data_IF_560411248794
#
_entry.id   IF_560411248794
#
_cell.length_a   1.000
_cell.length_b   1.000
_cell.length_c   1.000
_cell.angle_alpha   90.00
_cell.angle_beta   90.00
_cell.angle_gamma   90.00
#
_symmetry.space_group_name_H-M   'P 1'
#
loop_
_entity.id
_entity.type
_entity.pdbx_description
1 polymer ?
#
# COMPACT_ATOMS: atom_id res chain seq x y z
N UNK A 1 -60.42 -9.52 32.61
CA UNK A 1 -58.58 -9.88 33.34
C UNK A 1 -57.82 -9.96 32.30
N UNK A 2 -58.02 -10.70 30.92
CA UNK A 2 -57.26 -10.91 30.03
C UNK A 2 -56.38 -9.66 29.38
N UNK A 3 -57.41 -9.16 29.02
CA UNK A 3 -57.48 -7.47 28.11
C UNK A 3 -55.71 -6.78 28.99
N UNK A 4 -56.17 -5.92 30.34
CA UNK A 4 -55.72 -5.45 31.29
C UNK A 4 -53.75 -6.44 31.57
N UNK A 5 -54.10 -7.27 31.56
CA UNK A 5 -52.84 -8.31 31.76
C UNK A 5 -52.04 -8.02 30.38
N UNK A 6 -52.75 -8.24 29.30
CA UNK A 6 -51.95 -7.79 28.49
C UNK A 6 -50.78 -6.65 27.60
N UNK A 7 -51.54 -5.72 28.62
CA UNK A 7 -51.04 -4.16 28.25
C UNK A 7 -50.47 -3.90 29.92
N UNK A 8 -49.92 -4.26 31.13
CA UNK A 8 -49.38 -4.09 31.84
C UNK A 8 -47.81 -5.17 31.55
N UNK A 9 -48.38 -6.56 30.81
CA UNK A 9 -46.87 -6.91 30.62
C UNK A 9 -46.38 -6.16 29.42
N UNK A 10 -46.89 -5.49 28.51
CA UNK A 10 -46.18 -4.48 27.27
C UNK A 10 -45.31 -3.62 28.15
N UNK A 11 -46.14 -2.96 28.64
CA UNK A 11 -45.51 -1.95 29.68
C UNK A 11 -44.35 -1.86 30.26
N UNK A 12 -44.32 -3.14 30.93
CA UNK A 12 -43.12 -3.87 31.67
C UNK A 12 -41.98 -4.34 30.92
N UNK A 13 -42.19 -4.68 29.83
CA UNK A 13 -41.29 -4.87 29.07
C UNK A 13 -41.01 -3.27 27.91
N UNK A 14 -41.41 -2.69 27.71
CA UNK A 14 -41.28 -0.95 27.56
C UNK A 14 -40.59 -0.82 28.39
N UNK A 15 -40.49 -0.71 29.33
CA UNK A 15 -39.61 -0.45 31.03
C UNK A 15 -38.40 -0.82 31.34
N UNK A 16 -38.26 -2.23 30.55
CA UNK A 16 -37.23 -2.58 31.04
C UNK A 16 -35.76 -2.49 29.98
N UNK A 17 -36.36 -2.04 28.73
CA UNK A 17 -35.46 -2.02 27.24
C UNK A 17 -35.05 -0.42 27.65
N UNK A 18 -35.49 0.74 28.30
CA UNK A 18 -35.04 1.80 28.78
C UNK A 18 -33.80 2.18 29.76
N UNK A 19 -33.32 0.96 30.12
CA UNK A 19 -31.99 1.20 31.56
C UNK A 19 -31.10 0.20 30.50
N UNK A 20 -30.49 1.32 29.51
CA UNK A 20 -29.35 1.10 29.36
C UNK A 20 -27.62 1.62 29.69
N UNK A 21 -27.49 0.86 30.60
CA UNK A 21 -26.22 1.45 31.02
C UNK A 21 -25.01 2.05 30.56
N UNK A 22 -24.53 3.32 30.68
CA UNK A 22 -23.42 3.64 30.00
C UNK A 22 -22.70 3.32 30.55
N UNK A 23 -21.29 2.73 29.64
CA UNK A 23 -20.43 2.14 30.39
C UNK A 23 -19.37 2.63 29.38
N UNK A 24 -18.88 4.08 30.25
CA UNK A 24 -17.86 4.60 29.60
C UNK A 24 -16.22 4.36 30.30
N UNK A 25 -16.17 3.09 29.55
CA UNK A 25 -14.60 2.54 30.09
C UNK A 25 -13.23 3.75 29.86
N UNK A 26 -13.08 4.69 30.59
CA UNK A 26 -12.07 5.75 30.26
C UNK A 26 -10.50 4.76 30.15
N UNK A 27 -9.55 4.33 29.65
CA UNK A 27 -8.45 4.00 29.50
C UNK A 27 -7.54 4.76 29.88
N UNK A 28 -6.61 5.16 31.18
CA UNK A 28 -5.80 5.80 31.15
C UNK A 28 -4.53 6.00 29.89
N UNK A 29 -4.60 7.03 29.41
CA UNK A 29 -2.99 7.17 28.53
C UNK A 29 -1.83 6.62 29.42
N UNK A 30 -1.44 5.51 29.73
CA UNK A 30 -0.02 5.60 29.99
C UNK A 30 1.00 6.28 28.83
N UNK A 31 1.55 7.48 29.98
CA UNK A 31 2.56 7.95 29.35
C UNK A 31 3.86 7.38 28.85
N UNK A 32 4.07 7.20 27.84
CA UNK A 32 5.46 6.76 27.16
C UNK A 32 5.98 8.13 26.68
N UNK A 33 6.85 8.90 27.27
CA UNK A 33 7.54 9.77 26.69
C UNK A 33 8.89 8.97 26.23
N UNK A 34 9.42 9.17 24.73
CA UNK A 34 9.95 8.73 24.45
C UNK A 34 10.95 10.23 24.13
N UNK A 35 11.84 10.23 24.42
CA UNK A 35 13.37 11.26 24.62
C UNK A 35 13.56 11.62 23.01
N UNK A 36 13.10 12.59 22.08
CA UNK A 36 13.88 12.77 20.78
C UNK A 36 15.48 12.28 21.24
N UNK A 37 15.56 11.33 20.55
CA UNK A 37 17.01 11.01 19.63
C UNK A 37 17.27 12.22 18.61
N UNK A 38 18.20 12.64 18.99
CA UNK A 38 18.92 14.05 18.08
C UNK A 38 19.58 13.55 17.26
N UNK A 39 18.81 14.31 15.52
CA UNK A 39 19.48 14.23 14.66
C UNK A 39 20.71 14.77 14.18
N UNK A 40 21.68 13.69 14.51
CA UNK A 40 23.09 14.09 13.91
C UNK A 40 22.84 14.55 12.82
N UNK A 41 22.44 15.62 12.61
CA UNK A 41 23.04 16.49 11.06
C UNK A 41 24.83 15.81 10.83
N UNK A 42 25.01 15.32 9.71
CA UNK A 42 26.22 15.22 8.80
C UNK A 42 26.78 16.28 8.52
N UNK A 43 26.87 17.60 8.57
CA UNK A 43 27.61 18.48 7.65
C UNK A 43 28.63 17.87 6.75
N UNK A 44 28.40 17.64 5.63
CA UNK A 44 29.45 17.84 4.61
C UNK A 44 29.58 19.19 4.13
N UNK A 45 30.60 19.52 5.00
CA UNK A 45 31.76 20.88 4.30
C UNK A 45 32.00 20.35 3.29
N UNK A 46 31.46 21.66 2.03
CA UNK A 46 32.13 21.33 0.64
C UNK A 46 33.31 22.08 0.97
N UNK A 47 34.51 21.34 0.38
CA UNK A 47 36.14 21.48 -0.02
C UNK A 47 35.92 22.33 -1.37
N UNK A 48 36.85 23.39 -1.31
CA UNK A 48 36.91 24.12 -1.89
C UNK A 48 38.07 23.52 -3.68
N UNK A 49 37.09 23.08 -5.12
CA UNK A 49 37.89 22.79 -5.88
C UNK A 49 39.34 23.30 -6.19
N UNK A 50 40.61 22.41 -6.60
CA UNK A 50 41.79 22.74 -6.83
C UNK A 50 41.69 22.41 -8.64
N UNK A 51 41.98 23.53 -9.18
CA UNK A 51 42.48 22.55 -10.71
C UNK A 51 43.55 21.50 -10.48
N UNK A 52 43.00 20.62 -11.18
CA UNK A 52 43.92 19.83 -11.64
C UNK A 52 43.84 19.17 -12.80
N UNK A 53 45.25 19.00 -13.70
CA UNK A 53 45.76 19.35 -15.15
C UNK A 53 45.16 18.06 -15.94
N UNK A 54 44.65 18.21 -17.03
CA UNK A 54 44.19 17.39 -18.26
C UNK A 54 45.05 16.29 -18.17
N UNK A 55 45.15 15.29 -18.40
CA UNK A 55 46.38 14.20 -19.28
C UNK A 55 45.72 14.18 -20.40
N UNK A 56 46.66 14.17 -21.71
CA UNK A 56 47.21 14.36 -23.26
C UNK A 56 46.64 12.92 -23.50
N UNK A 57 45.35 13.39 -24.41
CA UNK A 57 44.81 12.08 -25.19
C UNK A 57 45.34 11.08 -26.35
N UNK A 58 46.30 10.50 -26.16
CA UNK A 58 46.81 9.17 -27.22
C UNK A 58 45.69 8.67 -28.33
N UNK A 59 45.70 8.78 -29.11
CA UNK A 59 44.69 8.20 -29.94
C UNK A 59 44.83 6.68 -30.06
N UNK A 60 43.83 6.02 -29.03
CA UNK A 60 43.22 4.71 -28.96
C UNK A 60 42.70 4.38 -30.75
N UNK A 61 43.39 2.44 -30.75
CA UNK A 61 43.08 2.22 -31.75
C UNK A 61 41.86 1.34 -31.88
N UNK A 62 41.42 1.77 -32.79
CA UNK A 62 39.48 1.45 -33.54
C UNK A 62 39.36 0.04 -34.01
N UNK A 63 39.07 -0.52 -32.57
CA UNK A 63 38.51 -2.03 -32.70
C UNK A 63 37.23 -2.26 -33.38
N UNK A 64 36.99 -2.71 -35.14
CA UNK A 64 36.11 -2.78 -35.81
C UNK A 64 35.20 -4.03 -35.00
N UNK A 65 34.27 -4.07 -34.60
CA UNK A 65 33.40 -5.05 -34.05
C UNK A 65 32.52 -5.57 -35.76
N UNK A 66 32.93 -6.69 -35.78
CA UNK A 66 32.48 -7.67 -36.82
C UNK A 66 30.46 -7.79 -36.67
N UNK A 67 29.51 -7.35 -37.32
CA UNK A 67 28.27 -7.89 -36.63
C UNK A 67 28.08 -9.40 -36.59
N UNK A 68 27.65 -9.78 -35.22
CA UNK A 68 27.44 -11.24 -35.00
C UNK A 68 25.75 -11.38 -35.28
N UNK A 69 25.85 -12.69 -35.89
CA UNK A 69 24.40 -13.20 -36.78
C UNK A 69 23.00 -13.05 -36.16
N UNK A 70 22.20 -12.14 -36.21
CA UNK A 70 21.18 -11.47 -35.43
C UNK A 70 20.56 -12.79 -34.72
N UNK A 71 20.34 -12.83 -33.08
CA UNK A 71 19.41 -14.10 -32.92
C UNK A 71 18.39 -14.66 -33.37
N UNK A 72 17.79 -15.38 -33.30
CA UNK A 72 17.04 -16.34 -33.97
C UNK A 72 15.68 -16.26 -32.89
N UNK A 73 14.69 -15.38 -33.02
CA UNK A 73 14.03 -14.70 -32.92
C UNK A 73 13.04 -15.95 -31.92
N UNK A 74 12.82 -16.30 -30.77
CA UNK A 74 12.81 -17.51 -30.26
C UNK A 74 10.92 -17.48 -30.13
N UNK A 75 9.94 -17.73 -30.85
CA UNK A 75 8.48 -17.24 -30.85
C UNK A 75 8.12 -18.55 -29.49
N UNK A 76 7.83 -17.99 -28.56
CA UNK A 76 7.19 -18.57 -27.40
C UNK A 76 5.65 -18.94 -28.55
N UNK A 77 5.12 -20.16 -28.50
CA UNK A 77 3.74 -20.40 -28.88
C UNK A 77 3.01 -20.26 -28.50
N UNK A 78 3.18 -20.82 -26.72
CA UNK A 78 2.38 -21.26 -25.56
C UNK A 78 2.93 -20.10 -24.43
N UNK A 79 2.38 -19.41 -23.87
CA UNK A 79 2.23 -18.27 -23.30
C UNK A 79 3.15 -16.50 -24.24
N UNK A 80 2.30 -16.65 -25.22
CA UNK A 80 2.69 -15.56 -25.95
C UNK A 80 1.88 -14.29 -25.60
N UNK A 81 0.63 -15.02 -24.87
CA UNK A 81 -0.64 -13.64 -24.13
C UNK A 81 0.53 -13.14 -22.54
N UNK A 82 1.42 -13.90 -22.25
CA UNK A 82 1.94 -13.44 -20.74
C UNK A 82 3.27 -12.87 -21.15
N UNK A 83 3.60 -12.61 -22.74
CA UNK A 83 4.82 -11.67 -23.10
C UNK A 83 4.72 -9.84 -22.77
N UNK A 84 5.49 -9.03 -22.51
CA UNK A 84 5.71 -7.80 -22.17
C UNK A 84 5.02 -7.21 -23.65
N UNK A 85 5.17 -7.49 -25.11
CA UNK A 85 4.96 -7.00 -26.01
C UNK A 85 2.95 -7.31 -25.99
N UNK A 86 2.28 -8.26 -25.50
CA UNK A 86 1.15 -8.74 -25.87
C UNK A 86 0.64 -7.81 -24.42
N UNK A 87 1.25 -7.79 -23.67
CA UNK A 87 0.60 -6.82 -22.41
C UNK A 87 0.65 -5.59 -22.56
N UNK A 88 1.60 -5.51 -23.35
CA UNK A 88 1.55 -3.59 -23.90
C UNK A 88 -0.16 -3.03 -24.56
N UNK A 89 -0.44 -4.40 -25.18
CA UNK A 89 -0.50 -4.10 -26.52
C UNK A 89 -2.99 -4.06 -25.73
N UNK A 90 -2.49 -4.61 -24.87
CA UNK A 90 -3.65 -4.80 -24.26
C UNK A 90 -4.49 -3.50 -23.12
N UNK A 91 -5.56 -3.24 -23.47
CA UNK A 91 -6.17 -2.89 -22.91
C UNK A 91 -6.52 -2.93 -20.75
N UNK A 92 -5.38 -2.80 -20.21
CA UNK A 92 -6.15 -2.81 -18.80
C UNK A 92 -6.62 -2.09 -18.04
N UNK A 93 -8.04 -2.97 -17.84
CA UNK A 93 -9.04 -1.64 -17.61
C UNK A 93 -9.28 -2.28 -16.05
N UNK A 94 -8.99 -1.02 -14.82
CA UNK A 94 -9.22 -1.50 -13.33
C UNK A 94 -10.46 -0.80 -13.17
N UNK A 95 -10.73 -1.20 -11.94
CA UNK A 95 -12.00 -0.67 -10.90
C UNK A 95 -11.43 0.36 -10.35
N UNK A 96 -12.09 1.06 -9.28
CA UNK A 96 -11.62 1.99 -8.09
C UNK A 96 -11.77 0.63 -7.27
N UNK A 97 -10.45 1.03 -5.93
CA UNK A 97 -10.79 -0.06 -5.49
C UNK A 97 -11.55 0.39 -3.96
N UNK A 98 -12.11 -1.14 -3.66
CA UNK A 98 -13.74 -1.07 -2.98
C UNK A 98 -13.30 -1.63 -1.32
N UNK A 99 -13.50 -0.78 -0.60
CA UNK A 99 -12.94 -1.25 1.02
C UNK A 99 -13.99 -2.09 1.76
N UNK A 100 -14.07 -3.21 2.29
CA UNK A 100 -14.76 -4.35 2.65
C UNK A 100 -15.01 -4.57 4.18
N UNK A 101 -13.89 -4.51 4.36
CA UNK A 101 -13.49 -4.49 6.15
C UNK A 101 -12.21 -3.89 6.82
N UNK A 102 -12.48 -3.74 7.84
CA UNK A 102 -11.43 -3.45 8.56
C UNK A 102 -10.08 -4.30 9.49
N UNK A 103 -9.48 -4.47 9.14
CA UNK A 103 -9.03 -5.79 9.81
C UNK A 103 -8.25 -4.96 11.64
N UNK A 104 -7.89 -5.93 12.32
CA UNK A 104 -7.18 -5.85 13.13
C UNK A 104 -5.42 -5.19 12.46
N UNK A 105 -5.63 -3.77 13.48
CA UNK A 105 -4.49 -3.43 12.77
C UNK A 105 -2.63 -3.78 12.90
N UNK A 106 -2.08 -3.45 12.34
CA UNK A 106 -0.88 -3.77 12.94
C UNK A 106 -0.07 -2.76 14.07
N UNK A 107 1.31 -2.48 13.91
CA UNK A 107 1.92 -1.75 14.75
C UNK A 107 1.94 -0.11 14.56
N UNK A 108 1.73 0.24 13.29
CA UNK A 108 2.37 1.47 13.07
C UNK A 108 1.43 1.45 11.32
N UNK A 109 0.21 0.74 10.76
CA UNK A 109 -0.92 0.50 9.95
C UNK A 109 -1.91 0.04 9.89
N UNK A 110 -2.83 0.75 9.16
CA UNK A 110 -4.14 0.33 9.51
C UNK A 110 -4.41 -1.35 8.09
N UNK A 111 -4.97 -2.45 8.57
CA UNK A 111 -5.16 -3.44 7.69
C UNK A 111 -6.99 -3.60 7.35
N UNK A 112 -6.97 -3.78 5.75
CA UNK A 112 -7.98 -3.30 5.48
C UNK A 112 -8.55 -4.81 4.28
N UNK A 113 -9.40 -5.48 4.20
CA UNK A 113 -9.89 -6.48 3.32
C UNK A 113 -10.39 -5.39 1.95
N UNK A 114 -10.03 -5.50 0.77
CA UNK A 114 -9.89 -5.06 -0.38
C UNK A 114 -10.43 -5.26 -1.45
N UNK A 115 -10.89 -5.20 -2.49
CA UNK A 115 -11.21 -5.80 -3.42
C UNK A 115 -11.39 -4.52 -4.92
N UNK A 116 -10.68 -4.97 -6.23
CA UNK A 116 -11.00 -4.20 -7.59
C UNK A 116 -11.57 -5.20 -8.53
N UNK A 117 -12.02 -4.76 -9.47
CA UNK A 117 -12.55 -5.57 -10.75
C UNK A 117 -11.71 -5.67 -11.54
N UNK A 118 -10.82 -7.05 -12.27
CA UNK A 118 -9.85 -7.02 -13.52
C UNK A 118 -10.83 -8.03 -14.62
N UNK A 119 -10.58 -7.97 -15.85
CA UNK A 119 -11.17 -8.74 -16.46
C UNK A 119 -12.44 -9.71 -16.22
N UNK A 120 -13.35 -9.24 -15.86
CA UNK A 120 -14.27 -9.41 -15.38
C UNK A 120 -14.50 -10.23 -14.00
N UNK A 121 -13.04 -10.75 -13.41
CA UNK A 121 -13.21 -10.78 -12.13
C UNK A 121 -13.29 -9.82 -10.98
N UNK A 122 -13.37 -10.53 -9.46
CA UNK A 122 -13.12 -9.67 -8.55
C UNK A 122 -11.88 -10.11 -8.17
N UNK A 123 -10.73 -9.30 -8.20
CA UNK A 123 -9.49 -9.54 -7.51
C UNK A 123 -9.38 -8.83 -5.80
N UNK A 124 -9.60 -9.49 -5.11
CA UNK A 124 -9.28 -9.36 -3.75
C UNK A 124 -7.91 -9.20 -3.20
N UNK A 125 -7.55 -8.24 -1.93
CA UNK A 125 -6.27 -8.27 -1.13
C UNK A 125 -6.52 -7.23 0.09
N UNK A 126 -5.35 -7.52 0.31
CA UNK A 126 -4.69 -7.12 1.85
C UNK A 126 -4.57 -5.90 1.60
N UNK A 127 -4.87 -4.69 1.77
CA UNK A 127 -4.05 -2.92 1.67
C UNK A 127 -4.08 -2.48 2.74
N UNK A 128 -2.46 -2.21 3.19
CA UNK A 128 -2.37 -1.80 4.44
C UNK A 128 -1.38 -0.08 4.17
N UNK A 129 -2.15 0.55 5.02
CA UNK A 129 -2.60 2.01 4.98
C UNK A 129 -1.82 2.06 6.64
N UNK A 130 -0.16 3.23 6.08
CA UNK A 130 0.58 3.92 7.30
C UNK A 130 -0.84 4.94 8.29
N UNK A 131 -0.42 4.75 9.34
CA UNK A 131 -0.97 5.39 10.66
C UNK A 131 -0.37 7.45 10.03
N UNK A 132 0.97 7.51 9.77
CA UNK A 132 1.51 9.02 9.51
C UNK A 132 0.36 9.40 8.60
N UNK A 133 0.35 10.99 8.60
CA UNK A 133 -0.06 11.57 7.65
C UNK A 133 0.45 11.66 6.28
N UNK A 134 -0.37 11.17 4.99
CA UNK A 134 0.05 11.25 3.47
C UNK A 134 0.34 12.45 3.24
N UNK A 135 1.98 12.81 2.65
CA UNK A 135 2.62 13.10 1.67
C UNK A 135 1.63 13.74 0.63
N UNK A 136 1.92 15.14 0.09
CA UNK A 136 1.25 15.98 -0.95
C UNK A 136 1.40 14.92 -2.08
N UNK A 137 0.22 14.80 -2.52
CA UNK A 137 -0.17 13.24 -3.72
C UNK A 137 0.11 12.29 -3.08
N UNK A 138 -0.58 11.79 -1.62
CA UNK A 138 -0.27 10.70 -1.09
C UNK A 138 0.84 9.73 -0.99
N UNK A 139 0.54 9.02 -0.84
CA UNK A 139 1.31 7.92 -0.27
C UNK A 139 2.40 7.33 -1.63
N UNK A 140 3.62 6.44 -1.74
CA UNK A 140 4.26 5.89 -2.60
C UNK A 140 3.54 4.17 -2.39
N UNK A 141 3.15 3.77 -2.99
CA UNK A 141 2.64 2.09 -3.30
C UNK A 141 3.48 1.37 -3.00
N UNK A 142 3.22 -0.04 -2.37
CA UNK A 142 4.09 -1.20 -3.30
C UNK A 142 3.07 -2.18 -3.17
N UNK A 143 3.21 -2.88 -4.12
CA UNK A 143 2.20 -4.07 -4.76
C UNK A 143 2.43 -5.77 -4.12
N UNK A 144 2.36 -6.12 -3.93
CA UNK A 144 3.44 -7.80 -3.11
C UNK A 144 2.37 -8.49 -3.95
N UNK A 145 2.70 -9.25 -4.82
CA UNK A 145 1.84 -10.45 -5.19
C UNK A 145 2.26 -11.97 -4.25
N UNK A 146 1.66 -12.63 -3.71
CA UNK A 146 2.13 -13.82 -2.82
C UNK A 146 2.21 -14.79 -3.12
N UNK A 147 2.53 -15.86 -3.30
CA UNK A 147 3.03 -16.56 -3.69
C UNK A 147 1.69 -18.12 -3.22
#
# INVERSE_FOLDING_TARGET
MRLIYRHSVILFILLLITTGCSFQASTPLSKYQTKPAALENSAHTAHPEAPTVLPDLKPTSTSTITPSPMPTEIVFEIGQELTIKYLREMEIRGSEIIFHERLSPGYSYARHLVSYSSEGNQVYGLLTIPFAEPPEGGYKAIVFNHG
#
